data_IF_986751769503
#
_entry.id   IF_986751769503
#
_cell.length_a   1.000
_cell.length_b   1.000
_cell.length_c   1.000
_cell.angle_alpha   90.00
_cell.angle_beta   90.00
_cell.angle_gamma   90.00
#
_symmetry.space_group_name_H-M   'P 1'
#
loop_
_entity.id
_entity.type
_entity.pdbx_description
1 polymer ?
#
# COMPACT_ATOMS: atom_id res chain seq x y z
N UNK A 1 -56.27 8.90 -23.18
CA UNK A 1 -56.15 7.88 -22.80
C UNK A 1 -54.96 6.65 -23.39
N UNK A 2 -53.56 6.74 -22.68
CA UNK A 2 -52.43 5.51 -23.06
C UNK A 2 -51.72 6.53 -23.36
N UNK A 3 -50.52 6.20 -23.04
CA UNK A 3 -48.92 7.12 -23.70
C UNK A 3 -48.02 6.35 -24.32
N UNK A 4 -47.39 6.39 -24.88
CA UNK A 4 -46.02 6.07 -24.50
C UNK A 4 -44.68 6.74 -25.31
N UNK A 5 -43.78 6.78 -24.22
CA UNK A 5 -42.32 6.76 -24.02
C UNK A 5 -41.77 6.16 -24.51
N UNK A 6 -40.48 6.36 -25.04
CA UNK A 6 -38.81 6.07 -24.96
C UNK A 6 -38.06 6.45 -26.44
N UNK A 7 -37.76 7.58 -26.61
CA UNK A 7 -36.34 7.98 -27.41
C UNK A 7 -35.73 9.02 -25.78
N UNK A 8 -35.07 7.86 -25.46
CA UNK A 8 -33.96 8.42 -24.10
C UNK A 8 -32.70 8.81 -24.98
N UNK A 9 -32.73 10.20 -25.69
CA UNK A 9 -31.45 10.64 -26.30
C UNK A 9 -30.42 10.83 -24.74
N UNK A 10 -30.28 10.04 -24.24
CA UNK A 10 -28.50 10.12 -23.42
C UNK A 10 -27.26 9.91 -24.22
N UNK A 11 -26.84 11.02 -24.13
CA UNK A 11 -25.97 10.93 -25.20
C UNK A 11 -24.55 9.82 -24.67
N UNK A 12 -23.84 9.95 -25.97
CA UNK A 12 -23.06 8.43 -26.11
C UNK A 12 -21.75 8.69 -25.16
N UNK A 13 -22.33 7.54 -24.23
CA UNK A 13 -21.64 6.95 -23.10
C UNK A 13 -19.65 7.08 -23.75
N UNK A 14 -18.76 7.45 -23.73
CA UNK A 14 -17.64 7.29 -24.29
C UNK A 14 -17.08 6.59 -22.76
N UNK A 15 -17.34 5.41 -23.08
CA UNK A 15 -16.71 4.62 -22.15
C UNK A 15 -15.33 3.73 -22.95
N UNK A 16 -14.36 4.75 -23.12
CA UNK A 16 -13.11 4.70 -22.95
C UNK A 16 -13.05 4.18 -21.64
N UNK A 17 -13.42 2.74 -21.54
CA UNK A 17 -12.88 2.02 -20.89
C UNK A 17 -11.41 2.21 -20.59
N UNK A 18 -10.33 3.22 -19.80
CA UNK A 18 -9.42 3.00 -19.40
C UNK A 18 -8.88 1.56 -18.41
N UNK A 19 -9.01 0.68 -19.67
CA UNK A 19 -8.34 -0.96 -19.01
C UNK A 19 -6.78 -0.34 -19.17
N UNK A 20 -7.04 0.47 -18.05
CA UNK A 20 -5.28 0.25 -17.45
C UNK A 20 -5.43 -1.38 -16.66
N UNK A 21 -4.46 -2.11 -17.55
CA UNK A 21 -4.30 -3.70 -16.91
C UNK A 21 -3.54 -3.21 -16.04
N UNK A 22 -4.31 -3.31 -14.60
CA UNK A 22 -3.68 -3.20 -12.87
C UNK A 22 -2.94 -4.12 -12.82
N UNK A 23 -1.07 -3.90 -12.88
CA UNK A 23 -0.22 -5.15 -12.63
C UNK A 23 -0.63 -5.13 -11.53
N UNK A 24 -0.62 -6.05 -10.47
CA UNK A 24 -0.20 -6.61 -8.80
C UNK A 24 1.27 -6.15 -8.27
N UNK A 25 1.39 -5.83 -7.29
CA UNK A 25 2.91 -5.98 -6.59
C UNK A 25 3.17 -7.77 -6.70
N UNK A 26 4.43 -8.11 -7.29
CA UNK A 26 5.01 -9.57 -7.63
C UNK A 26 5.86 -9.66 -6.38
N UNK A 27 6.33 -8.74 -5.49
CA UNK A 27 7.74 -8.89 -4.81
C UNK A 27 6.91 -9.26 -3.08
N UNK A 28 7.99 -9.82 -2.59
CA UNK A 28 7.74 -10.45 -0.75
C UNK A 28 8.23 -9.07 -0.49
N UNK A 29 7.05 -7.83 -0.23
CA UNK A 29 6.84 -6.99 0.68
C UNK A 29 7.73 -7.68 1.99
N UNK A 30 8.85 -6.56 3.05
CA UNK A 30 9.66 -6.83 3.80
C UNK A 30 9.41 -6.55 5.00
N UNK A 31 9.19 -6.77 5.89
CA UNK A 31 9.37 -5.53 7.20
C UNK A 31 10.28 -6.14 8.19
N UNK A 32 11.09 -5.40 8.62
CA UNK A 32 11.89 -5.28 9.83
C UNK A 32 11.59 -4.37 10.99
N UNK A 33 12.10 -5.21 12.10
CA UNK A 33 12.13 -4.60 12.96
C UNK A 33 12.91 -4.99 14.16
N UNK A 34 12.26 -4.76 15.78
CA UNK A 34 13.93 -5.20 16.37
C UNK A 34 13.73 -7.13 16.93
N UNK A 35 14.65 -7.59 16.84
CA UNK A 35 14.51 -8.77 17.08
C UNK A 35 14.55 -9.40 18.52
N UNK A 36 14.01 -8.07 19.74
CA UNK A 36 14.20 -8.53 20.83
C UNK A 36 15.13 -9.50 21.79
N UNK A 37 14.90 -10.09 22.55
CA UNK A 37 15.66 -11.14 23.51
C UNK A 37 15.48 -12.49 24.02
N UNK A 38 16.11 -13.51 23.09
CA UNK A 38 15.81 -14.81 23.45
C UNK A 38 15.04 -15.51 22.35
N UNK A 39 14.60 -16.67 22.24
CA UNK A 39 14.22 -17.33 21.48
C UNK A 39 12.38 -16.59 21.25
N UNK A 40 11.56 -16.05 22.09
CA UNK A 40 10.92 -15.46 22.46
C UNK A 40 10.98 -13.86 21.71
N UNK A 41 11.70 -13.39 21.68
CA UNK A 41 12.11 -11.82 20.91
C UNK A 41 11.21 -11.03 21.74
N UNK A 42 11.70 -11.55 23.23
CA UNK A 42 11.03 -10.21 24.47
C UNK A 42 11.47 -9.01 24.12
N UNK A 43 10.89 -7.98 24.32
CA UNK A 43 10.99 -6.80 24.23
C UNK A 43 11.08 -6.20 25.99
N UNK A 44 11.67 -4.91 26.11
CA UNK A 44 11.74 -4.13 27.20
C UNK A 44 10.99 -2.92 27.09
N UNK A 45 10.26 -2.91 28.55
CA UNK A 45 8.94 -2.02 28.14
C UNK A 45 9.12 -0.85 28.19
N UNK A 46 8.86 0.69 27.59
CA UNK A 46 8.78 1.89 27.68
C UNK A 46 10.18 2.09 26.72
N UNK A 47 10.20 1.13 25.41
CA UNK A 47 10.86 1.35 24.67
C UNK A 47 9.96 1.88 23.04
N UNK A 48 10.86 2.17 22.01
CA UNK A 48 10.98 2.83 20.87
C UNK A 48 10.48 1.29 20.12
N UNK A 49 9.34 1.11 19.10
CA UNK A 49 9.48 0.12 18.70
C UNK A 49 9.47 0.34 16.85
N UNK A 50 10.38 0.80 16.55
CA UNK A 50 10.60 1.00 15.22
C UNK A 50 10.71 -0.21 14.21
N UNK A 51 9.83 -0.13 12.62
CA UNK A 51 9.56 -0.84 12.14
C UNK A 51 9.97 -0.34 10.99
N UNK A 52 10.52 -0.62 9.95
CA UNK A 52 11.00 -0.58 7.84
C UNK A 52 10.10 -1.46 7.39
N UNK A 53 9.41 -0.97 6.20
CA UNK A 53 8.55 -1.23 5.41
C UNK A 53 9.42 -1.24 4.26
N UNK A 54 9.74 -1.90 3.94
CA UNK A 54 10.44 -2.32 2.48
C UNK A 54 9.83 -2.35 1.04
N UNK A 55 10.03 -1.75 0.22
CA UNK A 55 9.24 -1.74 -0.75
C UNK A 55 9.81 -1.18 -2.24
N UNK A 56 9.88 -1.62 -3.54
CA UNK A 56 10.84 -1.43 -4.48
C UNK A 56 9.66 -1.57 -5.43
N UNK A 57 9.90 -0.74 -6.89
CA UNK A 57 9.36 -0.92 -8.14
C UNK A 57 10.61 -1.72 -8.73
N UNK A 58 10.82 -2.70 -9.53
CA UNK A 58 11.76 -3.57 -9.89
C UNK A 58 11.98 -2.86 -11.35
N UNK A 59 13.09 -3.19 -11.88
CA UNK A 59 13.45 -2.73 -12.83
C UNK A 59 13.01 -3.30 -13.79
N UNK A 60 12.61 -4.64 -13.82
CA UNK A 60 11.77 -5.46 -15.08
C UNK A 60 10.17 -5.40 -14.92
N UNK A 61 9.69 -4.50 -13.94
CA UNK A 61 8.29 -4.73 -13.91
C UNK A 61 8.00 -3.59 -14.85
N UNK A 62 6.54 -4.38 -15.05
CA UNK A 62 5.70 -3.71 -16.43
C UNK A 62 4.71 -2.42 -16.06
N UNK A 63 4.82 -2.05 -15.00
CA UNK A 63 4.46 -0.73 -14.96
C UNK A 63 5.13 -0.32 -13.16
N UNK A 64 4.79 1.10 -13.27
CA UNK A 64 5.83 1.73 -11.69
C UNK A 64 4.58 1.40 -10.62
N UNK A 65 4.68 1.00 -9.58
CA UNK A 65 3.35 1.30 -8.00
C UNK A 65 2.81 2.53 -8.07
N UNK A 66 1.64 2.29 -8.45
CA UNK A 66 1.60 3.86 -8.34
C UNK A 66 0.28 4.35 -6.84
N UNK A 67 -0.26 2.99 -6.42
CA UNK A 67 -0.35 2.87 -5.02
C UNK A 67 0.27 2.13 -4.33
N UNK A 68 0.75 2.35 -2.80
CA UNK A 68 0.80 1.68 -1.69
C UNK A 68 0.08 1.34 -0.61
N UNK A 69 -0.51 0.46 -0.18
CA UNK A 69 -1.39 0.42 0.91
C UNK A 69 -0.43 -0.61 1.69
N UNK A 70 -0.37 -0.34 3.12
CA UNK A 70 0.29 -0.72 4.32
C UNK A 70 -0.50 -0.79 5.08
N UNK A 71 -1.37 -2.41 5.38
CA UNK A 71 -2.00 -3.06 6.38
C UNK A 71 -1.23 -3.76 7.65
N UNK A 72 -0.84 -3.15 8.78
CA UNK A 72 0.01 -3.49 9.99
C UNK A 72 -1.33 -3.71 11.22
N UNK A 73 -1.67 -5.04 11.47
CA UNK A 73 -2.03 -5.31 12.96
C UNK A 73 -0.92 -4.98 13.96
N UNK A 74 -0.96 -4.27 14.67
CA UNK A 74 0.13 -3.89 15.94
C UNK A 74 -0.60 -4.50 17.19
N UNK A 75 0.28 -5.00 18.36
CA UNK A 75 -0.29 -5.31 19.49
C UNK A 75 -1.18 -3.88 20.21
N UNK A 76 -2.58 -4.73 20.72
CA UNK A 76 -3.20 -3.79 21.49
C UNK A 76 -2.54 -3.07 23.17
N UNK A 77 -1.78 -3.34 23.27
CA UNK A 77 -0.89 -3.22 24.47
C UNK A 77 -0.10 -2.28 24.40
N UNK A 78 0.52 -1.72 23.10
CA UNK A 78 1.41 -0.70 22.68
C UNK A 78 0.29 0.92 23.29
N UNK A 79 1.12 1.81 23.14
CA UNK A 79 0.54 2.90 23.50
C UNK A 79 0.18 3.72 22.49
N UNK A 80 -1.05 3.65 21.40
CA UNK A 80 -1.10 3.95 20.57
C UNK A 80 -1.32 5.46 20.28
N UNK A 81 -0.88 6.28 21.49
CA UNK A 81 -0.80 7.93 21.11
C UNK A 81 0.09 8.12 21.22
N UNK A 82 1.73 7.17 21.04
CA UNK A 82 3.13 7.22 20.65
C UNK A 82 3.43 7.16 19.37
N UNK A 83 2.28 6.60 18.33
CA UNK A 83 2.08 5.98 17.43
C UNK A 83 2.86 7.29 16.12
N UNK A 84 4.11 7.02 15.18
CA UNK A 84 4.60 8.23 14.38
C UNK A 84 5.44 7.65 13.25
N UNK A 85 5.07 8.56 12.20
CA UNK A 85 5.91 8.26 11.01
C UNK A 85 6.98 8.28 11.03
N UNK A 86 7.58 8.31 10.73
CA UNK A 86 9.49 8.88 10.78
C UNK A 86 9.83 9.32 9.31
N UNK A 87 10.54 8.64 8.45
CA UNK A 87 10.97 8.81 7.41
C UNK A 87 10.36 7.73 6.62
N UNK A 88 10.05 8.21 5.05
CA UNK A 88 9.96 7.29 4.04
C UNK A 88 11.22 7.54 3.00
N UNK A 89 11.95 6.44 2.80
CA UNK A 89 13.12 6.37 2.25
C UNK A 89 12.98 5.97 0.42
N UNK A 90 13.03 6.80 -0.56
CA UNK A 90 12.86 6.46 -1.65
C UNK A 90 14.25 6.13 -2.62
N UNK A 91 14.73 5.06 -2.77
CA UNK A 91 15.57 4.62 -3.24
C UNK A 91 15.62 4.66 -4.63
N UNK A 92 15.97 6.46 -5.46
CA UNK A 92 16.34 6.50 -6.69
C UNK A 92 16.62 5.34 -7.37
N UNK A 93 16.54 4.82 -7.76
CA UNK A 93 17.34 3.79 -8.85
C UNK A 93 17.78 5.17 -9.54
N UNK A 94 19.32 5.18 -10.45
CA UNK A 94 19.20 6.21 -11.32
C UNK A 94 18.40 5.43 -12.33
N UNK A 95 17.27 6.37 -13.01
CA UNK A 95 17.02 6.51 -14.40
C UNK A 95 17.84 5.70 -15.36
N UNK A 96 17.13 4.73 -16.18
CA UNK A 96 17.42 4.49 -17.29
C UNK A 96 17.41 5.26 -18.62
#
# INVERSE_FOLDING_TARGET
MFRESSESDFPIQDSTSYSGVGVTSCDPNDKAGHAGVGEKHWVLPDRSFPYIIYFENLGTATAAAQEIKITDQLDANLDWTSLEFKVVISILLPFV
#
